data_IF_203712886475
#
_entry.id   IF_203712886475
#
_cell.length_a   1.000
_cell.length_b   1.000
_cell.length_c   1.000
_cell.angle_alpha   90.00
_cell.angle_beta   90.00
_cell.angle_gamma   90.00
#
_symmetry.space_group_name_H-M   'P 1'
#
loop_
_entity.id
_entity.type
_entity.pdbx_description
1 polymer ?
#
# COMPACT_ATOMS: atom_id res chain seq x y z
N UNK A 1 -17.96 -8.36 -5.44
CA UNK A 1 -16.58 -8.06 -5.77
C UNK A 1 -15.65 -8.26 -4.53
N UNK A 2 -14.43 -8.43 -4.53
CA UNK A 2 -13.12 -8.67 -3.31
C UNK A 2 -12.89 -7.17 -3.09
N UNK A 3 -12.52 -6.82 -2.40
CA UNK A 3 -11.69 -5.72 -1.66
C UNK A 3 -10.17 -6.01 -2.11
N UNK A 4 -9.38 -5.43 -1.88
CA UNK A 4 -8.11 -5.77 -2.25
C UNK A 4 -7.37 -5.12 -0.91
N UNK A 5 -5.89 -5.28 -0.25
CA UNK A 5 -5.35 -4.54 0.66
C UNK A 5 -4.28 -3.69 0.09
N UNK A 6 -4.10 -2.42 -0.31
CA UNK A 6 -2.85 -1.79 -0.98
C UNK A 6 -2.27 -1.18 0.10
N UNK A 7 -0.84 -1.12 -0.24
CA UNK A 7 0.39 -0.31 0.29
C UNK A 7 0.73 0.79 0.35
N UNK A 8 1.19 1.74 0.49
CA UNK A 8 1.49 2.89 0.30
C UNK A 8 2.57 3.24 -1.17
N UNK A 9 3.05 2.15 -1.72
CA UNK A 9 3.93 2.38 -2.72
C UNK A 9 3.20 2.23 -4.22
N UNK A 10 1.98 1.63 -3.71
CA UNK A 10 0.84 1.51 -5.32
C UNK A 10 0.37 2.82 -5.07
N UNK A 11 -0.26 2.82 -3.99
CA UNK A 11 -1.21 4.77 -3.63
C UNK A 11 0.06 5.66 -3.97
N UNK A 12 0.88 5.66 -3.67
CA UNK A 12 1.67 6.67 -4.04
C UNK A 12 2.26 6.73 -5.74
N UNK A 13 2.72 5.68 -6.03
CA UNK A 13 2.45 5.23 -7.46
C UNK A 13 1.68 5.70 -8.30
N UNK A 14 0.35 5.61 -7.89
CA UNK A 14 -0.83 6.60 -8.61
C UNK A 14 -0.64 8.23 -8.94
N UNK A 15 0.04 9.06 -7.86
CA UNK A 15 -0.14 10.32 -7.62
C UNK A 15 1.84 10.77 -8.30
N UNK A 16 2.89 9.80 -8.52
CA UNK A 16 4.16 10.09 -8.59
C UNK A 16 4.68 9.85 -10.15
N UNK A 17 4.55 11.33 -11.18
CA UNK A 17 4.80 10.82 -12.37
C UNK A 17 5.79 10.01 -12.71
N UNK A 18 6.36 9.54 -12.34
CA UNK A 18 7.83 8.59 -13.07
C UNK A 18 7.35 7.09 -12.76
N UNK A 19 6.41 6.98 -12.13
CA UNK A 19 5.75 5.37 -11.42
C UNK A 19 5.00 4.98 -12.44
N UNK A 20 5.51 3.59 -13.54
CA UNK A 20 4.85 2.82 -14.04
C UNK A 20 5.32 1.77 -14.40
N UNK A 21 3.88 0.79 -13.44
CA UNK A 21 3.96 -0.72 -13.46
C UNK A 21 2.08 -1.08 -13.51
N UNK A 22 2.17 -2.36 -13.94
CA UNK A 22 0.94 -2.62 -14.46
C UNK A 22 0.20 -3.32 -13.08
N UNK A 23 0.80 -3.21 -12.04
CA UNK A 23 -0.39 -3.60 -11.00
C UNK A 23 -0.65 -1.72 -10.90
N UNK A 24 -0.07 -0.81 -10.76
CA UNK A 24 -0.51 0.49 -10.78
C UNK A 24 -1.64 0.29 -11.59
N UNK A 25 -1.82 0.15 -12.89
CA UNK A 25 -3.07 -0.15 -13.63
C UNK A 25 -3.88 -0.77 -13.09
N UNK A 26 -4.01 -1.76 -12.92
CA UNK A 26 -5.02 -2.85 -12.54
C UNK A 26 -5.45 -2.52 -11.37
N UNK A 27 -4.48 -1.72 -10.01
CA UNK A 27 -5.00 -1.70 -8.74
C UNK A 27 -6.18 -0.53 -8.82
N UNK A 28 -5.63 0.79 -9.81
CA UNK A 28 -6.54 1.29 -10.05
C UNK A 28 -7.92 1.29 -10.47
N UNK A 29 -7.76 0.65 -12.21
CA UNK A 29 -9.14 -0.09 -12.28
C UNK A 29 -9.84 -0.40 -11.54
N UNK A 30 -9.60 -1.77 -10.24
CA UNK A 30 -10.30 -2.12 -9.93
C UNK A 30 -11.27 -1.29 -8.27
N UNK A 31 -10.52 -0.27 -8.02
CA UNK A 31 -11.49 0.88 -7.14
C UNK A 31 -12.66 1.31 -7.83
N UNK A 32 -13.07 1.08 -9.51
CA UNK A 32 -14.36 1.04 -9.98
C UNK A 32 -15.42 0.28 -9.70
N UNK A 33 -14.96 -1.21 -8.57
CA UNK A 33 -15.74 -2.38 -8.21
C UNK A 33 -15.46 -2.48 -6.74
N UNK A 34 -14.50 -2.26 -6.40
CA UNK A 34 -13.88 -2.48 -5.06
C UNK A 34 -13.18 -1.79 -3.82
N UNK A 35 -13.22 -1.89 -2.68
CA UNK A 35 -12.50 -0.57 -1.89
C UNK A 35 -11.03 -1.08 -1.90
N UNK A 36 -9.79 -0.46 -1.90
CA UNK A 36 -8.76 -0.18 -1.31
C UNK A 36 -8.64 -0.39 -0.01
N UNK A 37 -7.77 -1.18 0.70
CA UNK A 37 -8.10 -1.59 2.21
C UNK A 37 -6.25 -1.33 2.75
N UNK A 38 -6.34 -0.66 3.38
CA UNK A 38 -5.17 -0.57 4.17
C UNK A 38 -4.97 -0.49 5.75
N UNK A 39 -4.05 -0.45 6.59
CA UNK A 39 -3.74 -0.41 7.65
C UNK A 39 -4.03 1.26 8.39
N UNK A 40 -4.43 1.68 8.95
CA UNK A 40 -4.51 3.04 9.53
C UNK A 40 -3.53 4.00 9.87
N UNK A 41 -2.12 2.84 9.12
CA UNK A 41 -0.65 4.19 9.22
C UNK A 41 -0.49 4.26 7.58
N UNK A 42 -1.19 4.28 6.92
CA UNK A 42 -1.22 4.31 5.59
C UNK A 42 -1.16 6.06 4.95
N UNK A 43 -1.61 6.50 5.52
CA UNK A 43 -1.37 8.18 5.27
C UNK A 43 -0.70 9.21 5.93
N UNK A 44 0.17 8.30 6.83
CA UNK A 44 1.09 9.15 7.40
C UNK A 44 2.47 8.36 6.31
N UNK A 45 2.68 7.71 6.02
CA UNK A 45 3.83 6.80 4.90
C UNK A 45 3.36 7.60 3.76
N UNK A 46 2.44 7.58 3.15
CA UNK A 46 1.64 8.45 2.09
C UNK A 46 2.29 9.99 2.37
N UNK A 47 1.91 10.79 3.16
CA UNK A 47 2.96 12.17 3.43
C UNK A 47 4.30 12.05 3.56
N UNK A 48 4.91 10.61 4.27
CA UNK A 48 6.49 10.59 3.83
C UNK A 48 6.41 10.85 2.89
N UNK A 49 6.17 9.45 1.77
CA UNK A 49 6.76 9.38 0.82
C UNK A 49 7.12 10.63 -0.32
N UNK A 50 5.72 10.96 -0.07
CA UNK A 50 5.59 12.29 -1.35
C UNK A 50 6.48 13.43 -0.74
N UNK A 51 6.69 13.73 0.58
CA UNK A 51 7.74 15.13 1.39
C UNK A 51 8.98 14.37 0.81
N UNK A 52 9.42 13.31 1.33
CA UNK A 52 10.76 12.52 0.35
C UNK A 52 10.82 13.10 -1.13
N UNK A 53 9.69 11.98 -1.71
CA UNK A 53 9.77 12.51 -3.06
C UNK A 53 9.94 14.40 -3.74
N UNK A 54 9.43 15.03 -2.76
CA UNK A 54 9.71 16.65 -2.90
C UNK A 54 11.37 16.98 -2.76
N UNK A 55 11.91 16.59 -1.70
CA UNK A 55 12.96 16.44 -1.32
C UNK A 55 14.40 16.03 -2.07
N UNK A 56 13.96 15.44 -2.74
CA UNK A 56 14.88 14.80 -4.33
C UNK A 56 14.18 15.25 -5.32
N UNK A 57 13.75 15.91 -5.10
CA UNK A 57 13.25 17.05 -6.49
C UNK A 57 12.42 16.17 -7.57
N UNK A 58 12.14 15.23 -7.08
CA UNK A 58 10.81 14.55 -8.32
C UNK A 58 9.72 15.31 -8.58
N UNK A 59 8.89 16.23 -7.50
CA UNK A 59 7.74 16.68 -7.83
C UNK A 59 8.39 18.10 -6.85
N UNK A 60 7.39 19.18 -7.19
CA UNK A 60 7.34 20.20 -6.22
C UNK A 60 6.15 19.72 -4.99
N UNK A 61 6.03 21.15 -4.43
CA UNK A 61 5.50 20.84 -3.23
C UNK A 61 3.71 21.01 -3.45
N UNK A 62 3.36 21.66 -4.54
CA UNK A 62 1.97 21.51 -5.30
C UNK A 62 1.41 20.51 -5.57
N UNK A 63 2.30 19.77 -6.11
CA UNK A 63 2.04 18.33 -6.57
C UNK A 63 1.60 17.63 -5.62
N UNK A 64 2.92 17.52 -4.49
CA UNK A 64 2.54 16.52 -3.27
C UNK A 64 1.24 16.92 -2.43
N UNK A 65 1.26 18.25 -2.24
CA UNK A 65 -0.57 18.89 -1.47
C UNK A 65 -1.66 18.08 -2.75
N UNK A 66 -1.47 18.62 -3.85
CA UNK A 66 -2.63 17.87 -4.84
C UNK A 66 -2.71 16.39 -5.14
N UNK A 67 -1.74 15.59 -5.24
CA UNK A 67 -1.63 14.05 -4.90
C UNK A 67 -2.67 13.45 -3.46
N UNK A 68 -2.11 14.46 -2.86
CA UNK A 68 -3.04 13.63 -1.25
C UNK A 68 -4.14 14.26 -2.12
N UNK A 69 -4.27 15.24 -2.03
CA UNK A 69 -5.97 16.13 -2.15
C UNK A 69 -6.96 15.02 -3.32
N UNK A 70 -6.13 14.44 -4.24
CA UNK A 70 -6.52 13.06 -4.57
C UNK A 70 -6.70 11.71 -4.45
N UNK A 71 -6.14 11.65 -4.12
CA UNK A 71 -5.70 10.29 -3.13
C UNK A 71 -6.92 10.35 -1.76
N UNK A 72 -7.53 11.17 -1.78
CA UNK A 72 -8.42 11.31 -0.44
C UNK A 72 -9.68 11.01 -0.88
N UNK A 73 -9.75 11.15 -2.62
CA UNK A 73 -10.70 11.33 -3.36
C UNK A 73 -11.57 9.56 -3.54
N UNK A 74 -10.55 9.11 -3.76
CA UNK A 74 -10.64 7.37 -4.01
C UNK A 74 -11.16 6.45 -2.87
N UNK A 75 -11.05 5.19 -3.10
CA UNK A 75 -12.28 4.24 -2.54
C UNK A 75 -11.08 3.33 -1.48
N UNK A 76 -10.47 4.22 -1.09
CA UNK A 76 -9.19 3.77 -0.05
C UNK A 76 -10.11 4.08 1.51
N UNK A 77 -9.95 2.61 2.12
CA UNK A 77 -10.53 2.67 3.28
C UNK A 77 -9.44 2.34 4.45
N UNK A 78 -9.25 2.72 5.49
CA UNK A 78 -8.22 2.26 6.54
C UNK A 78 -9.16 1.91 7.63
N UNK A 79 -8.03 0.77 8.06
CA UNK A 79 -8.71 0.08 9.14
C UNK A 79 -7.44 0.05 10.63
N UNK A 80 -8.11 -0.58 11.57
CA UNK A 80 -7.19 -0.56 12.91
C UNK A 80 -6.01 -1.64 12.52
N UNK A 81 -4.74 -1.10 12.52
CA UNK A 81 -3.50 -2.37 12.33
C UNK A 81 -3.92 -3.67 13.17
N UNK A 82 -3.82 -5.12 12.72
CA UNK A 82 -3.66 -6.28 13.30
C UNK A 82 -2.54 -5.88 14.92
N UNK A 83 -2.93 -7.04 15.40
CA UNK A 83 -2.30 -7.36 17.00
C UNK A 83 -0.42 -7.14 16.76
N UNK A 84 -0.08 -6.50 17.51
CA UNK A 84 1.17 -6.27 17.87
C UNK A 84 2.37 -8.18 17.89
N UNK A 85 1.23 -9.06 17.89
CA UNK A 85 2.24 -10.36 18.10
C UNK A 85 2.03 -10.93 16.45
N UNK A 86 1.32 -10.74 15.96
CA UNK A 86 0.66 -10.70 14.58
C UNK A 86 1.85 -9.87 13.45
N UNK A 87 1.82 -9.04 14.13
CA UNK A 87 2.87 -7.85 12.96
C UNK A 87 4.12 -8.64 13.15
N UNK A 88 4.34 -8.38 14.79
CA UNK A 88 5.49 -9.01 14.93
C UNK A 88 6.08 -9.92 14.56
N UNK A 89 5.28 -11.02 14.61
CA UNK A 89 5.91 -12.35 14.27
C UNK A 89 6.13 -12.45 12.64
N UNK A 90 5.16 -12.17 11.63
CA UNK A 90 5.69 -11.79 9.91
C UNK A 90 6.57 -10.79 10.01
N UNK A 91 7.08 -9.85 10.89
CA UNK A 91 7.99 -8.91 10.56
C UNK A 91 9.09 -9.89 10.43
N UNK A 92 9.20 -10.70 11.72
CA UNK A 92 10.69 -11.52 11.89
C UNK A 92 11.05 -12.72 10.64
N UNK A 93 9.80 -13.47 10.71
CA UNK A 93 9.47 -14.71 9.72
C UNK A 93 10.34 -13.91 8.08
N UNK A 94 9.58 -13.11 8.02
CA UNK A 94 9.71 -12.34 6.41
C UNK A 94 10.89 -11.04 6.34
N UNK A 95 11.36 -10.73 7.62
CA UNK A 95 12.39 -9.84 7.83
C UNK A 95 12.08 -8.37 7.06
N UNK A 96 10.66 -8.12 7.51
CA UNK A 96 10.27 -7.15 6.84
C UNK A 96 10.04 -5.84 7.63
N UNK A 97 10.00 -4.40 7.60
CA UNK A 97 10.10 -3.81 8.51
C UNK A 97 8.36 -4.10 9.20
N UNK A 98 7.74 -3.34 10.70
CA UNK A 98 6.88 -3.36 11.02
C UNK A 98 5.53 -3.02 10.78
N UNK A 99 6.40 -1.70 9.65
CA UNK A 99 5.18 -0.94 8.51
C UNK A 99 4.75 -2.30 7.54
N UNK A 100 5.63 -2.43 6.92
CA UNK A 100 5.08 -3.47 5.98
C UNK A 100 4.36 -4.77 6.64
N UNK A 101 4.79 -4.87 7.43
CA UNK A 101 4.12 -6.20 8.08
C UNK A 101 2.70 -5.77 8.48
N UNK A 102 2.78 -5.10 8.91
CA UNK A 102 0.86 -4.13 9.35
C UNK A 102 0.44 -4.84 8.42
N UNK A 103 0.90 -4.37 6.59
CA UNK A 103 0.00 -4.56 5.81
C UNK A 103 -0.53 -6.00 5.35
N UNK A 104 0.60 -6.89 5.13
CA UNK A 104 0.51 -8.40 5.00
C UNK A 104 0.07 -8.60 6.18
N UNK A 105 -0.61 -8.25 7.28
CA UNK A 105 -0.87 -9.20 8.51
C UNK A 105 -2.32 -8.76 8.34
N UNK A 106 -2.73 -7.41 7.70
CA UNK A 106 -4.28 -6.76 7.14
C UNK A 106 -4.53 -8.45 5.88
N UNK A 107 -3.73 -8.44 4.78
CA UNK A 107 -4.38 -8.92 4.07
C UNK A 107 -4.59 -10.50 4.45
N UNK A 108 -3.58 -11.11 5.17
CA UNK A 108 -3.95 -12.20 5.62
C UNK A 108 -4.98 -12.19 6.69
N UNK A 109 -5.18 -11.45 7.50
CA UNK A 109 -6.17 -11.72 9.10
C UNK A 109 -7.45 -11.34 7.96
N UNK A 110 -7.49 -10.68 6.79
CA UNK A 110 -9.39 -10.28 6.00
C UNK A 110 -9.01 -11.34 5.16
N UNK A 111 -7.88 -12.17 4.56
CA UNK A 111 -7.98 -12.87 3.87
C UNK A 111 -8.58 -12.49 2.05
N UNK A 112 -7.76 -11.46 1.78
CA UNK A 112 -7.59 -10.23 0.58
C UNK A 112 -6.15 -10.05 -0.25
N UNK A 113 -6.54 -9.83 -1.43
CA UNK A 113 -4.75 -9.89 -2.56
C UNK A 113 -4.54 -8.85 -1.72
N UNK A 114 -3.77 -8.73 -1.95
CA UNK A 114 -1.97 -7.10 -1.38
C UNK A 114 -1.65 -7.01 -3.06
N UNK A 115 -1.80 -5.30 -3.18
CA UNK A 115 -1.18 -5.07 -3.93
C UNK A 115 -0.23 -3.86 -3.91
N UNK A 116 1.15 -4.55 -3.98
CA UNK A 116 2.26 -3.95 -3.92
C UNK A 116 3.37 -3.50 -5.02
N UNK A 117 4.45 -3.01 -4.96
CA UNK A 117 5.41 -2.59 -6.03
C UNK A 117 6.50 -3.62 -4.91
N UNK A 118 6.61 -3.44 -3.56
CA UNK A 118 7.76 -4.04 -2.53
C UNK A 118 8.15 -5.32 -2.79
N UNK A 119 9.41 -5.31 -3.30
CA UNK A 119 9.85 -6.84 -3.43
C UNK A 119 9.82 -8.12 -2.36
N UNK A 120 10.12 -7.15 -1.06
CA UNK A 120 9.72 -7.96 0.19
C UNK A 120 8.63 -8.35 0.60
N UNK A 121 7.47 -7.40 0.07
CA UNK A 121 6.10 -7.91 0.27
C UNK A 121 5.97 -9.36 -1.09
N UNK A 122 5.99 -8.76 -1.92
CA UNK A 122 5.88 -9.71 -2.96
C UNK A 122 6.36 -11.63 -2.50
N UNK A 123 8.00 -11.38 -2.20
CA UNK A 123 8.46 -12.85 -1.72
C UNK A 123 7.43 -13.07 -0.70
N UNK A 124 7.03 -12.30 0.70
CA UNK A 124 6.38 -12.72 1.68
C UNK A 124 5.14 -13.45 1.34
N UNK A 125 4.71 -13.19 0.39
CA UNK A 125 3.11 -13.38 -0.21
C UNK A 125 3.35 -14.55 -0.90
N UNK A 126 4.38 -14.19 -1.77
CA UNK A 126 4.75 -15.91 -2.19
C UNK A 126 4.76 -17.14 -1.46
N UNK A 127 5.36 -16.75 -0.59
CA UNK A 127 5.65 -18.08 0.58
C UNK A 127 4.19 -18.41 1.28
N UNK A 128 3.46 -17.54 2.12
CA UNK A 128 2.59 -17.88 3.05
C UNK A 128 1.04 -18.09 2.10
N UNK A 129 1.36 -17.88 0.23
CA UNK A 129 0.20 -18.31 -0.31
C UNK A 129 -1.03 -16.84 -0.31
N UNK A 130 -0.32 -15.76 0.02
CA UNK A 130 -1.66 -14.42 -0.02
C UNK A 130 -1.35 -14.13 -1.65
N UNK A 131 -2.38 -14.04 -2.10
CA UNK A 131 -2.56 -13.49 -3.84
C UNK A 131 -2.38 -12.30 -3.70
N UNK A 132 -1.67 -12.31 -5.06
CA UNK A 132 -0.96 -11.04 -5.52
C UNK A 132 -2.14 -10.35 -6.25
N UNK A 133 -2.28 -9.01 -6.25
CA UNK A 133 -3.12 -8.48 -7.47
C UNK A 133 -2.15 -8.25 -8.67
N UNK A 134 -2.55 -8.35 -9.65
CA UNK A 134 -1.97 -7.77 -11.41
C UNK A 134 -2.62 -7.72 -12.01
#
# INVERSE_FOLDING_TARGET
MTDFVVDASVVCGWVLPDENSPVLVAAFEKLQTANAVAPDILWHEVRNVLMMARRRKRIDFAAAREGIRLLRQLNIVTRPSPGDDVILDLAERHKLTAYDAAYFALAVEMKLPLATLDRQLIDAAAQDGVPLLA
#
